data_IF_883870177026
#
_entry.id   IF_883870177026
#
_cell.length_a   1.000
_cell.length_b   1.000
_cell.length_c   1.000
_cell.angle_alpha   90.00
_cell.angle_beta   90.00
_cell.angle_gamma   90.00
#
_symmetry.space_group_name_H-M   'P 1'
#
loop_
_entity.id
_entity.type
_entity.pdbx_description
1 polymer ?
#
# COMPACT_ATOMS: atom_id res chain seq x y z
N UNK A 1 -9.71 -36.31 -18.39
CA UNK A 1 -9.99 -35.38 -16.98
C UNK A 1 -8.62 -34.53 -16.73
N UNK A 2 -8.77 -33.22 -16.77
CA UNK A 2 -7.45 -32.58 -17.10
C UNK A 2 -7.20 -32.44 -15.18
N UNK A 3 -6.09 -32.83 -14.97
CA UNK A 3 -6.32 -32.39 -13.43
C UNK A 3 -5.63 -31.43 -12.88
N UNK A 4 -6.60 -30.43 -12.00
CA UNK A 4 -6.90 -29.03 -11.71
C UNK A 4 -5.52 -29.34 -10.45
N UNK A 5 -4.30 -29.18 -10.86
CA UNK A 5 -3.18 -28.05 -9.59
C UNK A 5 -3.51 -27.39 -8.89
N UNK A 6 -5.20 -26.89 -8.75
CA UNK A 6 -5.13 -25.92 -8.33
C UNK A 6 -5.86 -26.48 -6.57
N UNK A 7 -5.48 -25.72 -5.77
CA UNK A 7 -5.72 -26.22 -4.24
C UNK A 7 -7.22 -25.22 -4.50
N UNK A 8 -8.48 -26.19 -3.63
CA UNK A 8 -9.62 -26.21 -3.59
C UNK A 8 -10.25 -25.87 -2.44
N UNK A 9 -10.16 -24.69 -1.39
CA UNK A 9 -10.75 -25.07 0.06
C UNK A 9 -12.02 -24.63 0.07
N UNK A 10 -12.74 -25.69 0.36
CA UNK A 10 -14.69 -25.69 0.74
C UNK A 10 -14.46 -25.09 2.12
N UNK A 11 -15.72 -25.01 2.75
CA UNK A 11 -16.08 -24.69 3.94
C UNK A 11 -15.67 -26.06 5.21
N UNK A 12 -15.66 -27.15 4.45
CA UNK A 12 -15.63 -28.19 5.36
C UNK A 12 -13.90 -28.20 5.19
N UNK A 13 -13.59 -28.12 4.96
CA UNK A 13 -11.88 -27.90 4.87
C UNK A 13 -11.07 -27.77 6.32
N UNK A 14 -10.51 -28.14 6.77
CA UNK A 14 -9.38 -27.78 7.73
C UNK A 14 -8.94 -26.69 7.28
N UNK A 15 -8.58 -26.14 6.14
CA UNK A 15 -7.55 -25.07 6.00
C UNK A 15 -8.67 -23.73 5.55
N UNK A 16 -9.71 -24.03 6.17
CA UNK A 16 -11.25 -22.59 5.29
C UNK A 16 -10.56 -21.59 6.40
N UNK A 17 -10.53 -21.90 7.53
CA UNK A 17 -10.30 -20.81 8.39
C UNK A 17 -9.02 -19.47 8.37
N UNK A 18 -7.81 -20.17 7.47
CA UNK A 18 -7.01 -19.46 7.35
C UNK A 18 -7.23 -19.22 5.54
N UNK A 19 -8.16 -19.48 4.81
CA UNK A 19 -8.13 -19.10 3.45
C UNK A 19 -9.10 -17.31 3.35
N UNK A 20 -9.91 -17.45 4.57
CA UNK A 20 -11.05 -16.57 4.75
C UNK A 20 -10.74 -14.93 5.83
N UNK A 21 -9.09 -15.60 6.25
CA UNK A 21 -8.37 -14.87 6.93
C UNK A 21 -7.96 -13.35 5.87
N UNK A 22 -8.23 -12.23 6.32
CA UNK A 22 -7.59 -11.06 5.96
C UNK A 22 -6.38 -10.19 6.81
N UNK A 23 -6.08 -9.00 6.25
CA UNK A 23 -5.42 -8.11 7.09
C UNK A 23 -5.70 -7.99 8.32
N UNK A 24 -7.14 -7.63 8.54
CA UNK A 24 -8.21 -6.29 9.34
C UNK A 24 -8.93 -7.50 9.14
N UNK A 25 -9.11 -7.98 10.76
CA UNK A 25 -10.02 -9.05 11.21
C UNK A 25 -12.17 -8.39 10.67
N UNK A 26 -11.61 -7.38 10.51
CA UNK A 26 -13.66 -6.69 10.00
C UNK A 26 -13.42 -6.97 8.73
N UNK A 27 -12.52 -7.31 8.17
CA UNK A 27 -13.13 -7.16 6.38
C UNK A 27 -12.58 -8.91 6.03
N UNK A 28 -12.79 -9.62 6.96
CA UNK A 28 -13.35 -10.83 7.18
C UNK A 28 -14.60 -11.72 6.65
N UNK A 29 -15.14 -12.26 5.74
CA UNK A 29 -16.43 -12.90 5.53
C UNK A 29 -16.34 -14.31 5.03
N UNK A 30 -17.66 -15.37 5.62
CA UNK A 30 -17.78 -16.69 5.40
C UNK A 30 -17.68 -17.28 3.71
N UNK A 31 -16.67 -17.14 2.74
CA UNK A 31 -16.55 -17.48 1.75
C UNK A 31 -17.53 -18.87 1.40
N UNK A 32 -17.79 -19.30 0.49
CA UNK A 32 -18.26 -20.20 0.25
C UNK A 32 -17.26 -21.33 -0.19
N UNK A 33 -16.39 -21.00 -0.79
CA UNK A 33 -15.17 -21.80 -1.31
C UNK A 33 -13.49 -20.78 -2.03
N UNK A 34 -12.70 -21.54 -1.84
CA UNK A 34 -11.28 -20.66 -2.19
C UNK A 34 -10.75 -21.27 -2.68
N UNK A 35 -10.25 -20.86 -4.30
CA UNK A 35 -9.61 -21.41 -5.23
C UNK A 35 -8.00 -20.32 -4.99
N UNK A 36 -6.96 -21.17 -4.95
CA UNK A 36 -5.53 -20.84 -5.20
C UNK A 36 -5.21 -20.79 -6.01
N UNK A 37 -5.47 -20.19 -7.14
CA UNK A 37 -4.42 -20.08 -8.03
C UNK A 37 -3.12 -19.82 -8.38
N UNK A 38 -2.77 -20.32 -9.69
CA UNK A 38 -1.08 -20.58 -9.50
C UNK A 38 -1.13 -20.21 -11.79
N UNK A 39 -2.05 -19.29 -11.87
CA UNK A 39 -1.76 -19.23 -13.29
C UNK A 39 -2.75 -18.30 -13.50
N UNK A 40 -2.65 -17.71 -15.05
CA UNK A 40 -4.03 -16.91 -15.68
C UNK A 40 -5.31 -18.30 -15.71
N UNK A 41 -4.85 -19.25 -16.38
CA UNK A 41 -5.81 -20.03 -16.54
C UNK A 41 -6.61 -20.97 -15.81
N UNK A 42 -5.56 -20.81 -14.41
CA UNK A 42 -6.72 -21.43 -12.98
C UNK A 42 -7.39 -19.97 -13.07
N UNK A 43 -7.24 -18.82 -12.82
CA UNK A 43 -8.25 -17.36 -12.45
C UNK A 43 -9.11 -17.57 -14.11
N UNK A 44 -8.96 -17.78 -15.13
CA UNK A 44 -9.97 -17.87 -16.02
C UNK A 44 -11.47 -19.39 -15.86
N UNK A 45 -10.72 -20.10 -15.77
CA UNK A 45 -11.72 -21.12 -15.32
C UNK A 45 -12.38 -20.93 -13.88
N UNK A 46 -12.03 -20.19 -12.85
CA UNK A 46 -12.48 -19.86 -11.65
C UNK A 46 -13.82 -18.64 -11.83
N UNK A 47 -12.72 -17.39 -12.95
CA UNK A 47 -14.03 -17.00 -13.37
C UNK A 47 -15.17 -17.11 -13.51
N UNK A 48 -14.78 -18.55 -15.22
CA UNK A 48 -16.17 -19.22 -15.91
C UNK A 48 -17.09 -19.96 -14.71
N UNK A 49 -16.58 -20.67 -13.75
CA UNK A 49 -17.30 -21.27 -12.79
C UNK A 49 -18.05 -20.50 -12.09
N UNK A 50 -17.87 -18.93 -11.22
CA UNK A 50 -18.64 -17.99 -10.51
C UNK A 50 -19.33 -18.05 -11.31
N UNK A 51 -19.07 -17.46 -12.73
CA UNK A 51 -20.55 -16.78 -13.37
C UNK A 51 -21.54 -18.05 -14.06
N UNK A 52 -20.90 -19.09 -14.01
CA UNK A 52 -21.77 -20.49 -14.45
C UNK A 52 -22.73 -21.10 -13.13
N UNK A 53 -22.26 -20.58 -11.90
CA UNK A 53 -22.78 -20.78 -10.64
C UNK A 53 -23.95 -20.02 -10.15
N UNK A 54 -23.80 -18.52 -10.49
CA UNK A 54 -24.36 -17.58 -10.03
C UNK A 54 -23.41 -17.06 -8.52
N UNK A 55 -22.19 -17.37 -8.28
CA UNK A 55 -21.36 -16.89 -7.44
C UNK A 55 -21.09 -15.68 -7.21
N UNK A 56 -20.74 -15.17 -6.18
CA UNK A 56 -20.48 -13.64 -5.79
C UNK A 56 -18.55 -13.66 -6.35
N UNK A 57 -17.98 -12.87 -7.02
CA UNK A 57 -16.78 -13.38 -6.83
C UNK A 57 -15.50 -12.10 -5.97
N UNK A 58 -14.98 -12.51 -5.12
CA UNK A 58 -13.53 -11.85 -4.80
C UNK A 58 -12.39 -12.32 -4.96
N UNK A 59 -11.41 -11.12 -5.39
CA UNK A 59 -10.49 -11.75 -5.85
C UNK A 59 -9.49 -11.02 -4.35
N UNK A 60 -8.29 -12.09 -3.92
CA UNK A 60 -7.20 -11.60 -3.00
C UNK A 60 -5.97 -11.80 -3.77
N UNK A 61 -5.04 -10.74 -3.38
CA UNK A 61 -3.86 -10.89 -3.67
C UNK A 61 -3.21 -10.92 -1.77
N UNK A 62 -2.78 -9.59 -1.81
CA UNK A 62 -2.25 -9.11 -0.11
C UNK A 62 -3.19 -9.08 1.20
N UNK A 63 -4.68 -9.24 0.56
CA UNK A 63 -5.32 -9.18 1.79
C UNK A 63 -5.71 -8.25 2.68
N UNK A 64 -4.80 -6.87 2.11
CA UNK A 64 -5.17 -5.41 2.66
C UNK A 64 -5.96 -4.65 2.63
N UNK A 65 -6.97 -4.77 1.80
CA UNK A 65 -8.59 -4.55 1.77
C UNK A 65 -8.90 -4.03 2.92
N UNK A 66 -8.83 -2.84 3.21
CA UNK A 66 -9.68 -2.96 4.71
C UNK A 66 -11.08 -2.55 5.04
N UNK A 67 -11.91 -2.90 3.67
CA UNK A 67 -13.56 -2.85 3.77
C UNK A 67 -14.09 -4.47 3.01
N UNK A 68 -13.31 -5.33 2.46
CA UNK A 68 -13.74 -6.81 2.77
C UNK A 68 -13.77 -6.56 1.10
N UNK A 69 -13.51 -5.89 0.43
CA UNK A 69 -13.34 -5.66 -0.91
C UNK A 69 -12.57 -6.83 -1.52
N UNK A 70 -11.71 -7.74 -0.82
CA UNK A 70 -11.15 -9.08 -1.20
C UNK A 70 -11.51 -10.42 -0.25
N UNK A 71 -13.39 -10.20 -0.32
CA UNK A 71 -13.80 -10.95 0.61
C UNK A 71 -15.52 -11.05 0.47
N UNK A 72 -15.97 -12.52 0.30
CA UNK A 72 -17.36 -12.89 -0.25
C UNK A 72 -18.22 -13.85 0.95
N UNK A 73 -19.58 -13.23 1.17
CA UNK A 73 -20.27 -14.12 1.90
C UNK A 73 -21.17 -15.23 0.97
N UNK A 74 -20.87 -16.33 0.87
CA UNK A 74 -21.07 -17.87 0.40
C UNK A 74 -20.62 -17.81 -1.21
N UNK A 75 -19.60 -16.87 -1.39
CA UNK A 75 -19.12 -16.57 -2.60
C UNK A 75 -17.96 -17.17 -2.88
N UNK A 76 -17.42 -17.49 -3.95
CA UNK A 76 -15.59 -17.88 -4.47
C UNK A 76 -14.76 -16.40 -4.30
N UNK A 77 -13.76 -17.24 -3.53
CA UNK A 77 -12.88 -16.04 -3.45
C UNK A 77 -11.68 -17.04 -4.23
N UNK A 78 -11.10 -16.04 -5.46
CA UNK A 78 -9.64 -16.33 -6.22
C UNK A 78 -8.74 -15.91 -5.37
N UNK A 79 -7.71 -16.81 -4.74
CA UNK A 79 -6.48 -16.63 -4.38
C UNK A 79 -5.81 -16.26 -5.01
N UNK A 80 -4.95 -15.64 -5.26
CA UNK A 80 -3.33 -15.20 -6.38
C UNK A 80 -2.23 -15.06 -5.56
N UNK A 81 -1.99 -15.58 -4.06
CA UNK A 81 -1.24 -15.61 -3.55
C UNK A 81 0.04 -16.75 -3.11
N UNK A 82 -0.89 -17.76 -4.53
CA UNK A 82 0.31 -18.59 -4.81
C UNK A 82 0.91 -18.15 -5.98
N UNK A 83 1.14 -17.10 -7.23
CA UNK A 83 1.43 -15.87 -8.20
C UNK A 83 2.18 -15.17 -7.57
N UNK A 84 3.33 -15.79 -7.29
CA UNK A 84 4.61 -14.99 -6.45
C UNK A 84 5.82 -15.26 -7.32
N UNK A 85 5.83 -15.11 -8.43
CA UNK A 85 7.04 -15.30 -9.11
C UNK A 85 7.41 -13.81 -9.69
N UNK A 86 8.61 -13.35 -9.47
CA UNK A 86 9.44 -12.22 -9.92
C UNK A 86 10.48 -12.61 -10.84
N UNK A 87 11.38 -11.57 -11.90
CA UNK A 87 11.84 -11.69 -13.11
C UNK A 87 12.26 -10.63 -13.18
N UNK A 88 13.73 -10.13 -13.24
CA UNK A 88 14.28 -9.58 -13.87
C UNK A 88 14.79 -9.29 -14.71
N UNK A 89 14.82 -8.38 -15.94
CA UNK A 89 16.31 -8.30 -17.19
C UNK A 89 16.84 -7.44 -16.52
N UNK A 90 17.96 -7.34 -16.43
CA UNK A 90 18.86 -6.63 -16.15
C UNK A 90 19.51 -5.29 -17.57
N UNK A 91 18.99 -6.14 -18.92
CA UNK A 91 19.05 -5.23 -20.18
C UNK A 91 18.51 -4.19 -20.85
N UNK A 92 17.14 -4.62 -20.45
CA UNK A 92 15.52 -4.43 -20.69
C UNK A 92 15.66 -3.07 -19.52
N UNK A 93 16.58 -3.23 -18.07
CA UNK A 93 15.99 -2.84 -16.80
C UNK A 93 14.41 -3.45 -16.67
N UNK A 94 14.12 -4.37 -16.87
CA UNK A 94 12.54 -4.67 -16.61
C UNK A 94 12.13 -5.46 -15.42
N UNK A 95 11.57 -4.75 -14.63
CA UNK A 95 10.71 -6.47 -13.65
C UNK A 95 9.31 -6.92 -13.74
N UNK A 96 8.85 -8.03 -14.39
CA UNK A 96 8.17 -8.82 -14.52
C UNK A 96 7.47 -9.47 -12.64
N UNK A 97 6.16 -8.88 -12.42
CA UNK A 97 5.79 -9.53 -11.19
C UNK A 97 4.51 -10.13 -11.38
N UNK A 98 4.47 -11.36 -10.81
CA UNK A 98 3.12 -12.09 -10.54
C UNK A 98 2.62 -11.30 -9.67
N UNK A 99 0.83 -11.22 -9.62
CA UNK A 99 0.36 -10.64 -8.49
C UNK A 99 0.32 -11.07 -6.94
N UNK A 100 1.56 -10.34 -5.96
CA UNK A 100 1.26 -10.37 -4.34
C UNK A 100 1.17 -9.18 -4.00
N UNK A 101 1.73 -8.05 -4.51
CA UNK A 101 1.55 -6.63 -3.98
C UNK A 101 1.84 -5.30 -4.45
N UNK A 102 0.31 -5.14 -5.20
CA UNK A 102 0.30 -3.54 -5.75
C UNK A 102 0.67 -2.66 -5.16
N UNK A 103 0.98 -1.23 -5.91
CA UNK A 103 0.37 -0.68 -6.59
C UNK A 103 1.55 0.39 -7.21
N UNK A 104 2.46 0.42 -8.94
CA UNK A 104 3.53 1.12 -9.30
C UNK A 104 3.29 1.51 -10.53
N UNK A 105 2.35 2.84 -10.53
CA UNK A 105 1.22 2.46 -11.68
C UNK A 105 1.80 3.74 -12.88
N UNK A 106 2.66 4.57 -12.20
CA UNK A 106 4.03 4.85 -13.22
C UNK A 106 4.99 4.28 -13.72
N UNK A 107 5.61 3.39 -13.76
CA UNK A 107 6.61 2.62 -14.47
C UNK A 107 5.49 1.68 -14.78
N UNK A 108 4.59 1.26 -15.04
CA UNK A 108 3.57 0.46 -15.46
C UNK A 108 3.93 0.45 -16.98
N UNK A 109 4.51 -0.81 -17.50
CA UNK A 109 4.56 -1.13 -18.76
C UNK A 109 4.06 -2.05 -19.74
N UNK A 110 3.07 -3.38 -19.04
CA UNK A 110 2.40 -4.10 -19.80
C UNK A 110 1.90 -5.02 -18.43
N UNK A 111 0.64 -5.27 -18.78
CA UNK A 111 -0.40 -6.04 -17.83
C UNK A 111 -0.95 -7.26 -18.25
N UNK A 112 -0.96 -8.32 -17.88
CA UNK A 112 -1.42 -9.52 -18.51
C UNK A 112 -3.35 -9.31 -17.09
N UNK A 113 -4.43 -9.48 -18.08
CA UNK A 113 -5.44 -9.48 -17.04
C UNK A 113 -6.51 -10.45 -17.65
N UNK A 114 -7.25 -11.50 -16.81
CA UNK A 114 -8.21 -12.21 -17.04
C UNK A 114 -9.35 -11.66 -16.88
N UNK A 115 -10.15 -11.68 -17.86
CA UNK A 115 -11.44 -10.95 -18.23
C UNK A 115 -12.94 -11.67 -18.06
N UNK A 116 -13.62 -10.95 -17.91
CA UNK A 116 -15.29 -11.72 -17.43
C UNK A 116 -15.82 -13.07 -18.21
N UNK A 117 -15.29 -12.82 -19.58
CA UNK A 117 -15.71 -13.97 -20.42
C UNK A 117 -14.46 -15.00 -20.35
N UNK A 118 -13.19 -14.58 -19.25
CA UNK A 118 -12.38 -15.80 -19.06
C UNK A 118 -11.21 -15.75 -20.09
N UNK A 119 -11.22 -14.56 -21.14
CA UNK A 119 -9.92 -14.25 -22.13
C UNK A 119 -9.16 -13.66 -21.35
N UNK A 120 -7.78 -14.54 -21.72
CA UNK A 120 -6.46 -13.96 -20.96
C UNK A 120 -5.79 -12.58 -22.08
N UNK A 121 -5.80 -12.02 -21.72
CA UNK A 121 -5.38 -10.36 -22.75
C UNK A 121 -4.11 -9.88 -22.24
N UNK A 122 -3.71 -9.20 -22.48
CA UNK A 122 -2.39 -8.68 -22.64
C UNK A 122 -2.74 -7.22 -22.69
N UNK A 123 -2.36 -6.08 -22.32
CA UNK A 123 -2.72 -4.36 -22.36
C UNK A 123 -1.44 -3.56 -21.91
N UNK A 124 -0.83 -2.72 -23.15
CA UNK A 124 0.00 -2.11 -22.74
C UNK A 124 -0.58 -0.46 -23.96
N UNK A 125 -0.22 0.40 -23.55
CA UNK A 125 0.35 1.60 -25.11
C UNK A 125 -0.40 1.28 -25.91
N UNK A 126 0.80 -0.01 -26.70
CA UNK A 126 -0.16 -0.46 -28.05
C UNK A 126 -0.73 -1.21 -28.28
N UNK A 127 -1.45 -2.03 -27.23
CA UNK A 127 -2.21 -3.32 -27.07
C UNK A 127 -3.41 -3.01 -26.39
N UNK A 128 -4.52 -2.83 -26.67
CA UNK A 128 -5.69 -2.44 -25.98
C UNK A 128 -5.18 -1.62 -25.05
N UNK A 129 -4.83 -0.11 -25.48
CA UNK A 129 -4.32 0.93 -24.59
C UNK A 129 -5.65 1.48 -23.31
N UNK A 130 -6.92 1.52 -23.59
CA UNK A 130 -7.80 1.41 -22.62
C UNK A 130 -7.65 1.06 -21.41
N UNK A 131 -7.93 -0.81 -21.63
CA UNK A 131 -7.81 -1.19 -20.27
C UNK A 131 -6.45 -0.79 -19.60
N UNK A 132 -5.34 -0.44 -20.09
CA UNK A 132 -3.91 -0.47 -19.58
C UNK A 132 -4.44 0.80 -19.39
N UNK A 133 -5.02 1.75 -19.56
CA UNK A 133 -5.40 3.27 -18.92
C UNK A 133 -6.11 3.01 -17.90
N UNK A 134 -7.03 2.00 -17.87
CA UNK A 134 -8.02 1.91 -16.38
C UNK A 134 -6.82 1.08 -15.71
N UNK A 135 -5.96 0.31 -15.98
CA UNK A 135 -4.97 -0.67 -15.04
C UNK A 135 -4.45 0.41 -14.31
N UNK A 136 -4.06 1.27 -14.64
CA UNK A 136 -2.96 2.61 -13.75
C UNK A 136 -3.54 3.34 -12.97
N UNK A 137 -5.23 2.61 -12.32
CA UNK A 137 -6.25 3.49 -10.99
C UNK A 137 -6.90 3.19 -11.17
N UNK A 138 -7.79 2.43 -11.94
CA UNK A 138 -9.51 1.49 -11.74
C UNK A 138 -9.41 0.63 -10.66
N UNK A 139 -8.81 0.08 -9.96
CA UNK A 139 -8.57 -0.71 -9.42
C UNK A 139 -8.81 -2.05 -9.85
N UNK A 140 -9.88 -2.36 -9.02
CA UNK A 140 -10.75 -4.04 -9.46
C UNK A 140 -11.68 -4.16 -10.36
N UNK A 141 -12.17 -2.91 -11.40
CA UNK A 141 -13.18 -2.67 -11.28
C UNK A 141 -13.22 -3.98 -13.37
N UNK A 142 -11.81 -3.87 -13.68
CA UNK A 142 -12.08 -4.30 -15.35
C UNK A 142 -11.31 -6.11 -15.43
N UNK A 143 -11.51 -6.84 -14.41
CA UNK A 143 -11.01 -8.33 -14.34
C UNK A 143 -9.75 -8.33 -12.97
N UNK A 144 -9.49 -9.26 -13.44
CA UNK A 144 -8.67 -9.86 -12.68
C UNK A 144 -6.70 -9.96 -13.58
N UNK A 145 -6.02 -8.83 -12.83
CA UNK A 145 -4.68 -8.95 -13.39
C UNK A 145 -3.88 -10.04 -12.83
N UNK A 146 -3.02 -10.43 -13.41
CA UNK A 146 -2.23 -12.01 -13.16
C UNK A 146 -0.80 -11.35 -13.20
N UNK A 147 -0.29 -10.60 -13.79
CA UNK A 147 1.27 -10.19 -14.23
C UNK A 147 1.32 -8.33 -14.42
N UNK A 148 2.11 -7.96 -13.82
CA UNK A 148 1.96 -6.42 -14.24
C UNK A 148 4.40 -6.85 -14.96
N UNK A 149 4.37 -5.80 -15.68
CA UNK A 149 5.44 -6.02 -16.02
C UNK A 149 5.65 -4.17 -15.49
N UNK A 150 7.15 -4.21 -15.03
CA UNK A 150 7.47 -2.51 -14.73
C UNK A 150 9.02 -2.41 -15.22
N UNK A 151 8.73 -0.59 -15.29
CA UNK A 151 10.34 0.05 -15.88
C UNK A 151 11.31 0.36 -14.41
N UNK A 152 12.29 -1.08 -14.17
CA UNK A 152 13.65 -0.67 -13.38
C UNK A 152 13.72 0.30 -13.09
N UNK A 153 14.54 1.21 -12.03
CA UNK A 153 15.74 1.83 -11.52
C UNK A 153 16.43 1.61 -11.20
N UNK A 154 17.86 2.07 -11.44
CA UNK A 154 18.67 2.08 -10.56
C UNK A 154 18.79 2.75 -8.88
N UNK A 155 18.52 2.08 -8.08
CA UNK A 155 18.90 2.42 -6.49
C UNK A 155 20.07 2.32 -5.74
N UNK A 156 20.56 3.14 -5.48
CA UNK A 156 21.67 3.36 -4.49
C UNK A 156 21.06 3.23 -2.99
N UNK A 157 22.15 3.26 -2.09
CA UNK A 157 22.21 3.79 -1.16
C UNK A 157 21.00 4.84 -0.61
N UNK A 158 20.49 5.10 0.83
CA UNK A 158 19.08 6.16 1.01
C UNK A 158 19.66 6.46 2.28
N UNK A 159 19.94 7.76 2.57
CA UNK A 159 19.95 7.78 4.11
C UNK A 159 18.78 7.70 4.81
N UNK A 160 18.45 7.69 5.68
CA UNK A 160 17.04 7.29 6.61
C UNK A 160 17.13 6.89 7.93
N UNK A 161 15.74 6.81 8.29
CA UNK A 161 15.54 6.03 9.61
C UNK A 161 14.29 6.97 10.43
N UNK A 162 14.60 5.97 11.58
CA UNK A 162 13.48 6.56 12.36
C UNK A 162 13.80 7.59 13.56
N UNK A 163 13.10 8.45 13.73
CA UNK A 163 13.54 9.37 14.66
C UNK A 163 12.25 9.65 15.39
N UNK A 164 12.65 9.61 16.78
CA UNK A 164 11.09 9.44 17.97
C UNK A 164 11.14 11.06 18.71
N UNK A 165 10.26 11.52 18.53
CA UNK A 165 9.97 12.72 19.30
C UNK A 165 8.49 12.70 20.58
N UNK A 166 9.00 12.72 22.05
CA UNK A 166 7.83 12.62 23.19
C UNK A 166 7.24 13.77 23.16
N UNK A 167 5.99 14.00 22.99
CA UNK A 167 5.07 14.22 23.65
C UNK A 167 5.26 16.09 22.75
N UNK A 168 5.29 16.09 22.13
CA UNK A 168 5.87 17.51 21.45
C UNK A 168 4.49 17.88 20.67
N UNK A 169 4.34 19.16 20.37
CA UNK A 169 2.94 19.75 19.21
C UNK A 169 3.73 19.12 17.59
N UNK A 170 2.52 19.67 16.61
CA UNK A 170 3.76 18.60 15.63
C UNK A 170 4.02 20.17 14.88
N UNK A 171 3.79 21.51 15.61
CA UNK A 171 4.32 22.34 14.42
C UNK A 171 5.59 22.66 13.63
N UNK A 172 6.53 22.06 14.71
CA UNK A 172 7.83 22.02 14.31
C UNK A 172 8.34 21.45 13.18
N UNK A 173 7.72 19.75 13.77
CA UNK A 173 7.93 18.23 12.88
C UNK A 173 7.10 19.01 11.28
N UNK A 174 5.99 19.46 11.35
CA UNK A 174 5.37 19.77 10.04
C UNK A 174 5.97 21.21 9.38
N UNK A 175 6.28 21.82 9.72
CA UNK A 175 7.51 22.48 8.97
C UNK A 175 8.56 21.50 8.66
N UNK A 176 9.28 20.89 9.06
CA UNK A 176 10.32 20.28 8.96
C UNK A 176 9.89 19.18 7.83
N UNK A 177 8.55 18.27 7.98
CA UNK A 177 8.24 17.40 6.81
C UNK A 177 8.03 18.35 5.60
N UNK A 178 7.52 19.55 5.69
CA UNK A 178 7.30 20.06 4.22
C UNK A 178 8.48 21.03 3.77
N UNK A 179 9.36 21.20 5.11
CA UNK A 179 10.42 21.66 3.99
C UNK A 179 11.25 20.48 3.62
N UNK A 180 11.67 19.52 3.98
CA UNK A 180 11.86 18.39 2.84
C UNK A 180 11.72 17.79 2.31
N UNK A 181 10.11 17.65 1.60
CA UNK A 181 9.49 17.52 0.24
C UNK A 181 9.67 18.38 -0.93
N UNK A 182 9.58 19.99 -0.19
CA UNK A 182 9.57 21.00 -1.12
C UNK A 182 11.03 20.84 -1.48
N UNK A 183 11.90 21.59 -0.78
CA UNK A 183 13.49 22.14 -1.06
C UNK A 183 14.07 21.42 -1.42
N UNK A 184 13.80 20.06 -1.52
CA UNK A 184 15.08 18.85 -1.49
C UNK A 184 15.00 18.08 -3.16
N UNK A 185 14.49 18.58 -4.71
CA UNK A 185 13.90 18.43 -5.72
C UNK A 185 13.62 16.79 -5.54
N UNK A 186 12.66 16.25 -5.02
CA UNK A 186 12.17 15.74 -5.07
C UNK A 186 12.54 14.37 -4.23
N UNK A 187 14.00 14.29 -4.11
CA UNK A 187 14.55 13.01 -3.70
C UNK A 187 14.19 12.87 -2.10
N UNK A 188 13.23 13.38 -1.44
CA UNK A 188 13.19 13.01 0.31
C UNK A 188 11.72 12.49 0.39
N UNK A 189 11.24 11.85 1.28
CA UNK A 189 10.07 11.70 1.66
C UNK A 189 10.18 11.09 3.13
N UNK A 190 8.52 11.25 3.66
CA UNK A 190 8.57 11.43 5.00
C UNK A 190 7.36 10.37 5.11
N UNK A 191 6.91 9.53 6.27
CA UNK A 191 5.78 8.83 6.82
C UNK A 191 6.38 8.98 8.42
N UNK A 192 5.43 10.03 8.47
CA UNK A 192 5.47 9.83 9.94
C UNK A 192 3.78 9.37 10.77
N UNK A 193 4.28 9.02 11.91
CA UNK A 193 3.13 8.32 12.69
C UNK A 193 2.92 8.66 14.11
N UNK A 194 1.84 9.61 14.72
CA UNK A 194 1.41 10.09 15.77
C UNK A 194 0.49 9.17 16.49
N UNK A 195 1.02 8.65 17.72
CA UNK A 195 0.10 7.45 18.75
C UNK A 195 0.69 7.44 19.57
N UNK A 196 -0.25 6.85 20.92
CA UNK A 196 0.43 6.73 22.45
C UNK A 196 0.90 5.16 22.41
N UNK A 197 1.55 5.16 23.52
CA UNK A 197 2.18 3.82 23.29
C UNK A 197 1.70 3.06 25.10
N UNK A 198 0.86 3.50 25.83
CA UNK A 198 -0.29 3.18 26.86
C UNK A 198 -1.22 3.51 27.97
N UNK A 199 -0.97 4.93 27.43
CA UNK A 199 -2.02 6.05 28.32
C UNK A 199 -2.71 7.27 27.28
N UNK A 200 -3.74 7.52 28.01
CA UNK A 200 -4.47 8.58 27.17
C UNK A 200 -4.15 9.58 28.14
N UNK A 201 -3.40 9.76 28.97
CA UNK A 201 -3.38 11.04 30.05
C UNK A 201 -1.90 10.98 28.86
N UNK A 202 -1.16 10.76 28.60
CA UNK A 202 0.44 11.03 28.17
C UNK A 202 0.09 11.62 27.06
N UNK A 203 0.82 13.13 26.33
CA UNK A 203 0.59 13.32 25.48
C UNK A 203 1.52 12.35 24.42
N UNK A 204 0.46 12.46 22.76
CA UNK A 204 1.46 11.12 21.85
C UNK A 204 2.63 10.97 21.72
N UNK A 205 3.28 10.55 21.19
CA UNK A 205 4.79 10.75 20.76
C UNK A 205 4.33 10.33 19.08
N UNK A 206 5.66 10.97 18.96
CA UNK A 206 5.78 11.31 16.78
C UNK A 206 6.85 9.87 16.89
N UNK A 207 6.55 9.08 15.69
CA UNK A 207 7.99 8.11 15.03
C UNK A 207 7.64 8.87 13.94
N UNK A 208 8.97 9.41 13.51
CA UNK A 208 9.08 9.90 12.09
C UNK A 208 9.97 8.58 11.20
N UNK A 209 9.94 8.38 10.04
CA UNK A 209 10.32 7.45 9.13
C UNK A 209 10.82 8.71 8.11
N UNK A 210 11.73 8.63 7.76
CA UNK A 210 12.55 9.99 6.73
C UNK A 210 13.13 9.03 5.87
N UNK A 211 12.80 9.28 4.54
CA UNK A 211 13.95 8.60 3.93
C UNK A 211 14.71 9.94 2.39
N UNK A 212 15.78 9.85 2.08
CA UNK A 212 16.65 10.76 1.25
C UNK A 212 17.04 10.12 0.41
N UNK A 213 17.31 9.89 -1.23
CA UNK A 213 18.12 9.42 -2.18
C UNK A 213 19.53 10.00 -2.63
N UNK A 214 21.07 9.33 -1.88
CA UNK A 214 21.64 10.14 -1.82
C UNK A 214 22.66 9.50 -0.76
N UNK A 215 23.65 10.07 -0.59
CA UNK A 215 24.70 9.89 0.74
C UNK A 215 25.39 11.07 1.71
N UNK A 216 24.82 12.67 1.14
CA UNK A 216 25.04 13.57 1.59
C UNK A 216 24.26 13.93 3.31
N UNK A 217 25.41 13.32 4.73
CA UNK A 217 25.40 13.81 5.96
C UNK A 217 24.44 15.44 5.80
N UNK A 218 25.38 16.16 4.70
CA UNK A 218 24.89 17.28 4.77
C UNK A 218 23.68 17.92 4.47
N UNK A 219 22.56 17.13 3.94
CA UNK A 219 21.05 17.38 3.55
C UNK A 219 20.22 17.73 4.78
N UNK A 220 20.47 17.16 5.58
CA UNK A 220 20.16 16.98 7.22
C UNK A 220 20.67 17.72 8.12
N UNK A 221 21.65 18.63 7.75
CA UNK A 221 22.31 19.60 8.99
C UNK A 221 21.29 20.20 9.89
N UNK A 222 21.34 19.87 11.18
CA UNK A 222 20.53 19.82 12.51
C UNK A 222 19.24 18.76 12.52
N UNK A 223 19.32 18.10 13.15
CA UNK A 223 17.79 17.50 13.60
C UNK A 223 16.35 18.48 13.71
N UNK A 224 15.54 18.40 13.32
CA UNK A 224 14.38 19.49 13.54
C UNK A 224 14.55 19.67 15.20
N UNK A 225 14.05 20.52 15.63
CA UNK A 225 14.27 21.12 16.86
C UNK A 225 12.72 20.79 16.94
N UNK A 226 12.15 20.20 17.88
CA UNK A 226 13.01 19.52 19.23
C UNK A 226 13.46 18.62 19.14
N UNK A 227 15.13 18.34 19.41
CA UNK A 227 15.85 17.31 19.75
C UNK A 227 15.39 15.67 19.51
N UNK A 228 15.52 15.15 17.91
CA UNK A 228 14.52 13.49 18.78
C UNK A 228 15.00 12.74 20.15
N UNK A 229 14.35 12.17 20.90
CA UNK A 229 14.98 10.85 21.53
C UNK A 229 15.28 10.28 21.38
N UNK A 230 14.98 9.33 20.09
CA UNK A 230 15.52 8.37 19.35
C UNK A 230 16.01 9.33 17.89
N UNK A 231 17.18 8.82 17.25
CA UNK A 231 17.71 8.38 16.37
C UNK A 231 18.45 7.67 15.60
N UNK A 232 17.94 7.16 14.96
CA UNK A 232 19.11 5.80 14.32
C UNK A 232 18.86 6.00 12.59
N UNK A 233 18.92 7.78 12.14
CA UNK A 233 19.37 7.44 10.78
C UNK A 233 20.66 7.11 10.42
N UNK A 234 21.13 6.99 9.28
CA UNK A 234 22.07 6.13 8.67
C UNK A 234 21.71 6.26 6.88
N UNK A 235 23.42 6.12 6.80
CA UNK A 235 23.39 5.64 5.01
C UNK A 235 22.95 3.85 5.16
N UNK A 236 21.54 3.79 4.89
CA UNK A 236 21.18 1.96 4.48
C UNK A 236 20.68 1.66 3.39
N UNK A 237 20.46 0.58 2.96
CA UNK A 237 19.94 -0.20 1.89
C UNK A 237 18.33 0.06 1.57
N UNK A 238 17.98 0.06 0.18
CA UNK A 238 16.73 0.62 -0.01
C UNK A 238 15.77 -0.37 0.85
N UNK A 239 16.68 -2.09 0.58
CA UNK A 239 15.72 -2.87 0.96
C UNK A 239 15.63 -2.57 2.48
N UNK A 240 16.37 -2.40 3.31
CA UNK A 240 16.27 -2.42 4.66
C UNK A 240 15.47 -1.15 5.01
N UNK A 241 15.40 -0.05 4.77
CA UNK A 241 14.66 1.04 4.80
C UNK A 241 13.13 0.83 4.77
N UNK A 242 12.47 0.11 3.52
CA UNK A 242 11.08 -0.18 3.40
C UNK A 242 10.59 -1.35 3.99
N UNK A 243 11.61 -2.08 5.22
CA UNK A 243 11.29 -2.50 6.42
C UNK A 243 11.05 -2.49 7.70
N UNK A 244 11.46 -0.78 7.80
CA UNK A 244 11.80 -0.64 9.30
C UNK A 244 10.16 -0.58 9.86
N UNK A 245 9.11 -0.13 8.99
CA UNK A 245 7.84 -0.21 9.62
C UNK A 245 6.61 -1.37 9.69
N UNK A 246 7.65 -2.69 9.09
CA UNK A 246 6.92 -4.12 9.50
C UNK A 246 6.46 -4.28 10.52
N UNK A 247 7.47 -4.25 11.95
CA UNK A 247 6.64 -5.01 13.42
C UNK A 247 5.18 -4.41 13.53
N UNK A 248 5.48 -3.29 13.36
CA UNK A 248 4.03 -2.63 14.35
C UNK A 248 2.81 -2.92 13.23
N UNK A 249 2.71 -3.42 11.74
CA UNK A 249 1.73 -3.71 11.26
C UNK A 249 1.39 -5.00 11.08
N UNK A 250 0.78 -5.75 11.92
CA UNK A 250 0.80 -7.45 12.29
C UNK A 250 -1.14 -7.33 11.75
N UNK A 251 -0.93 -8.64 11.31
CA UNK A 251 -2.47 -8.93 10.75
C UNK A 251 -3.51 -9.21 12.11
N UNK A 252 -4.80 -9.11 12.24
CA UNK A 252 -5.52 -9.80 12.30
C UNK A 252 -6.24 -8.73 13.95
N UNK A 253 -6.32 -7.49 13.64
CA UNK A 253 -6.28 -6.53 14.57
C UNK A 253 -7.02 -6.23 13.74
N UNK A 254 -8.76 -5.21 14.52
CA UNK A 254 -9.93 -5.08 14.34
C UNK A 254 -9.30 -3.20 13.73
N UNK A 255 -9.14 -3.01 12.53
CA UNK A 255 -8.65 -1.90 12.48
C UNK A 255 -9.40 -0.85 11.14
N UNK A 256 -10.33 0.40 11.74
CA UNK A 256 -10.67 1.03 10.74
C UNK A 256 -9.67 2.32 10.16
N UNK A 257 -9.52 2.28 8.86
CA UNK A 257 -8.41 3.72 8.40
C UNK A 257 -9.59 4.65 7.09
N UNK A 258 -9.45 5.78 7.87
CA UNK A 258 -9.76 6.99 6.75
C UNK A 258 -8.62 8.13 6.36
N UNK A 259 -8.80 8.40 5.41
CA UNK A 259 -7.36 9.63 4.76
C UNK A 259 -8.14 10.77 3.89
N UNK A 260 -7.11 11.48 3.82
CA UNK A 260 -7.41 12.96 3.24
C UNK A 260 -5.95 12.99 2.45
N UNK A 261 -6.21 14.17 1.54
CA UNK A 261 -4.90 14.06 0.85
C UNK A 261 -4.28 15.64 0.80
N UNK A 262 -3.58 16.34 0.97
CA UNK A 262 -3.13 17.96 1.19
C UNK A 262 -2.10 18.19 0.64
N UNK A 263 -1.97 19.14 -0.37
CA UNK A 263 -0.75 19.45 -0.76
C UNK A 263 0.44 20.21 0.19
N UNK A 264 1.51 19.89 -0.13
CA UNK A 264 2.61 20.51 0.72
C UNK A 264 2.86 21.98 -0.04
N UNK A 265 3.22 23.25 1.22
CA UNK A 265 3.51 22.62 2.65
C UNK A 265 2.00 22.84 3.29
N UNK A 266 2.04 21.77 4.23
CA UNK A 266 0.73 21.57 5.39
C UNK A 266 0.92 22.81 6.02
N UNK A 267 -0.24 23.29 6.35
CA UNK A 267 -0.23 24.53 7.36
C UNK A 267 -0.16 23.85 8.74
N UNK A 268 0.21 25.03 9.34
CA UNK A 268 0.88 24.16 11.06
C UNK A 268 -0.20 24.55 11.90
N UNK A 269 -1.10 25.74 11.50
CA UNK A 269 -2.19 25.50 12.19
C UNK A 269 -3.23 24.28 12.28
N UNK A 270 -3.50 23.97 11.08
CA UNK A 270 -4.46 23.07 10.43
C UNK A 270 -3.54 22.07 11.16
N UNK A 271 -2.60 21.28 11.18
CA UNK A 271 -1.50 20.30 11.67
C UNK A 271 -1.98 19.89 13.36
N UNK A 272 -1.61 21.14 13.75
CA UNK A 272 -1.95 21.59 15.39
C UNK A 272 -3.59 21.49 15.30
N UNK A 273 -4.64 21.55 14.87
CA UNK A 273 -5.78 21.24 15.14
C UNK A 273 -6.36 19.72 14.95
N UNK A 274 -5.99 19.03 14.04
CA UNK A 274 -6.20 17.94 14.29
C UNK A 274 -5.27 16.82 15.21
N UNK A 275 -3.75 17.50 15.72
CA UNK A 275 -3.52 17.33 16.90
C UNK A 275 -4.45 16.94 17.89
N UNK A 276 -4.53 18.28 17.96
CA UNK A 276 -5.66 18.61 19.04
C UNK A 276 -7.17 17.62 19.61
N UNK A 277 -7.67 17.47 18.48
CA UNK A 277 -8.69 16.59 18.01
C UNK A 277 -8.27 15.53 18.09
N UNK A 278 -7.39 14.92 17.89
CA UNK A 278 -6.50 13.57 18.38
C UNK A 278 -6.87 13.34 19.71
N UNK A 279 -5.69 14.18 20.27
CA UNK A 279 -5.63 14.07 21.68
C UNK A 279 -7.07 14.15 22.48
N UNK A 280 -7.76 14.71 22.21
CA UNK A 280 -9.61 15.37 22.71
C UNK A 280 -10.30 13.88 22.26
N UNK A 281 -10.05 12.96 21.39
CA UNK A 281 -10.72 11.86 20.94
C UNK A 281 -10.02 10.41 21.81
N UNK A 282 -8.77 10.58 21.48
CA UNK A 282 -8.22 8.94 22.34
C UNK A 282 -8.38 9.87 24.16
N UNK A 283 -8.60 10.86 24.86
CA UNK A 283 -8.82 11.26 26.10
C UNK A 283 -10.83 10.42 26.00
N UNK A 284 -11.47 11.06 25.32
CA UNK A 284 -12.90 11.01 25.65
C UNK A 284 -13.50 9.60 25.22
N UNK A 285 -12.47 8.71 24.66
CA UNK A 285 -13.41 7.65 23.71
C UNK A 285 -12.43 6.47 24.46
N UNK A 286 -13.55 5.63 24.80
CA UNK A 286 -12.73 3.90 25.53
C UNK A 286 -12.08 3.21 24.54
N UNK A 287 -10.69 2.91 24.96
CA UNK A 287 -10.07 1.92 23.79
C UNK A 287 -9.52 2.76 22.86
N UNK A 288 -9.50 3.73 22.51
CA UNK A 288 -9.14 5.02 21.45
C UNK A 288 -7.29 5.32 21.55
N UNK A 289 -6.70 4.81 22.69
CA UNK A 289 -5.69 4.77 22.74
C UNK A 289 -4.94 4.38 21.80
N UNK A 290 -5.51 3.12 21.36
CA UNK A 290 -4.50 2.00 20.33
C UNK A 290 -4.70 3.07 18.86
N UNK A 291 -5.44 3.88 18.43
CA UNK A 291 -5.48 4.71 17.62
C UNK A 291 -4.15 5.63 17.41
N UNK A 292 -4.05 5.58 15.68
CA UNK A 292 -2.62 6.47 15.58
C UNK A 292 -2.63 7.70 14.18
N UNK A 293 -2.98 8.85 14.23
CA UNK A 293 -2.51 9.85 13.22
C UNK A 293 -1.24 9.54 11.92
N UNK A 294 -1.54 8.95 10.69
CA UNK A 294 -0.65 8.98 9.95
C UNK A 294 -0.46 10.07 9.05
N UNK A 295 0.75 10.47 8.86
CA UNK A 295 0.74 11.69 7.86
C UNK A 295 2.40 11.39 6.89
N UNK A 296 1.64 11.23 5.85
CA UNK A 296 2.47 11.12 4.36
C UNK A 296 3.02 11.54 3.97
N UNK A 297 3.89 12.49 3.94
CA UNK A 297 4.71 13.90 2.87
C UNK A 297 5.35 13.05 1.87
N UNK A 298 4.68 13.37 0.72
CA UNK A 298 5.46 12.99 -0.34
C UNK A 298 6.06 13.59 -1.31
N UNK A 299 7.09 14.12 -2.24
CA UNK A 299 7.58 14.88 -3.12
C UNK A 299 6.45 14.35 -4.87
N UNK A 300 5.93 15.42 -4.59
CA UNK A 300 4.81 15.75 -6.15
C UNK A 300 5.34 16.00 -7.26
N UNK A 301 6.90 16.00 -7.47
CA UNK A 301 7.48 17.13 -8.68
C UNK A 301 7.48 15.42 -9.51
N UNK A 302 7.70 14.62 -9.27
CA UNK A 302 7.61 13.14 -10.41
C UNK A 302 6.51 13.27 -10.96
N UNK A 303 5.29 13.28 -9.78
CA UNK A 303 3.71 13.01 -10.02
C UNK A 303 3.34 13.84 -10.86
N UNK A 304 3.56 14.91 -10.88
CA UNK A 304 2.88 16.45 -11.41
C UNK A 304 3.65 16.13 -13.08
N UNK A 305 4.73 15.47 -13.32
CA UNK A 305 4.95 15.45 -14.84
C UNK A 305 4.19 14.70 -15.97
N UNK A 306 3.12 13.90 -14.85
CA UNK A 306 2.60 13.16 -15.63
C UNK A 306 1.55 13.30 -15.59
N UNK A 307 0.23 13.54 -16.87
CA UNK A 307 -1.00 14.19 -17.30
C UNK A 307 -1.49 14.21 -16.61
N UNK A 308 -2.54 14.64 -15.93
CA UNK A 308 -3.94 14.23 -15.02
C UNK A 308 -4.28 13.39 -15.74
N UNK A 309 -4.64 13.26 -17.32
CA UNK A 309 -5.55 11.95 -17.92
C UNK A 309 -4.89 11.28 -18.55
N UNK A 310 -3.29 11.24 -18.45
CA UNK A 310 -2.35 10.20 -18.80
C UNK A 310 -2.90 8.72 -17.90
N UNK A 311 -3.61 8.48 -17.15
CA UNK A 311 -4.00 7.38 -16.28
C UNK A 311 -5.56 7.50 -15.40
N UNK A 312 -6.13 6.62 -15.49
CA UNK A 312 -7.39 6.82 -14.47
C UNK A 312 -7.10 6.95 -13.43
N UNK A 313 -5.96 6.88 -12.66
CA UNK A 313 -5.57 7.83 -10.99
C UNK A 313 -5.96 9.32 -11.42
N UNK A 314 -7.16 9.46 -10.43
CA UNK A 314 -7.08 11.38 -10.66
C UNK A 314 -6.92 11.87 -9.58
N UNK A 315 -6.05 11.38 -8.55
CA UNK A 315 -5.44 12.88 -7.43
C UNK A 315 -3.97 12.64 -7.70
N UNK A 316 -3.49 13.40 -8.63
CA UNK A 316 -1.74 13.96 -9.07
C UNK A 316 -1.16 15.33 -8.17
N UNK A 317 -2.25 15.80 -7.47
CA UNK A 317 -2.15 16.97 -6.34
C UNK A 317 -2.25 18.06 -7.14
N UNK A 318 -3.58 18.35 -8.34
CA UNK A 318 -3.78 19.24 -8.26
C UNK A 318 -5.53 19.37 -8.40
#
# INVERSE_FOLDING_TARGET
>A
MASILVSIVPRESKDYEASTTRWIAAAEKPAGITVYSTSAEDVAKAILFSIAQELELAAVCGGHATRGASSTDGGLIIDLSKMRRVTVNEKSRTITAQVAHGLVIDNLLEVEAVLADGSIITASEKITPDLFWAAKGAGICFGIFTKFTYQAHEQGPVWGGILVFLREKPDALTQFASKLVIHKSGKSDVCWICGTSCSSTDPPNHCVLQRHRGRSEEVLQAPPQPRPFVNNTALITYPKINKLLNGPTFHGIGRTMEGSAFLAPLDTRFAGSVFDDYVDFITKTLNAVFSAVLREFIPFGKILEVSQIATSFANRGV
#
